data_IF_096102268563
#
_entry.id   IF_096102268563
#
_cell.length_a   1.000
_cell.length_b   1.000
_cell.length_c   1.000
_cell.angle_alpha   90.00
_cell.angle_beta   90.00
_cell.angle_gamma   90.00
#
_symmetry.space_group_name_H-M   'P 1'
#
loop_
_entity.id
_entity.type
_entity.pdbx_description
1 polymer ?
#
# COMPACT_ATOMS: atom_id res chain seq x y z
N UNK A 1 9.47 -12.92 -1.47
CA UNK A 1 8.33 -12.50 -1.52
C UNK A 1 8.07 -12.61 -2.88
N UNK A 2 7.09 -13.40 -3.54
CA UNK A 2 7.24 -13.64 -5.15
C UNK A 2 6.68 -12.05 -5.71
N UNK A 3 7.30 -11.58 -6.73
CA UNK A 3 6.46 -10.48 -7.24
C UNK A 3 4.87 -10.26 -7.33
N UNK A 4 4.24 -11.36 -8.14
CA UNK A 4 3.16 -11.35 -7.84
C UNK A 4 2.53 -11.24 -6.70
N UNK A 5 2.88 -11.70 -5.41
CA UNK A 5 2.32 -11.56 -4.30
C UNK A 5 2.98 -10.03 -3.99
N UNK A 6 3.96 -9.08 -3.95
CA UNK A 6 3.85 -7.72 -4.11
C UNK A 6 2.40 -6.72 -4.95
N UNK A 7 2.47 -6.85 -5.77
CA UNK A 7 1.60 -6.18 -6.52
C UNK A 7 0.16 -7.01 -6.24
N UNK A 8 -0.25 -7.72 -5.81
CA UNK A 8 -1.43 -8.33 -5.25
C UNK A 8 -1.46 -7.55 -3.74
N UNK A 9 -0.34 -7.45 -2.74
CA UNK A 9 -0.18 -6.84 -1.65
C UNK A 9 -0.63 -5.63 -1.86
N UNK A 10 -0.10 -4.80 -2.99
CA UNK A 10 -0.43 -2.86 -2.88
C UNK A 10 -2.19 -3.01 -3.56
N UNK A 11 -2.40 -3.93 -4.76
CA UNK A 11 -4.03 -3.97 -5.10
C UNK A 11 -4.94 -3.63 -3.71
N UNK A 12 -4.62 -4.99 -2.45
CA UNK A 12 -5.16 -5.42 -1.35
C UNK A 12 -5.24 -3.80 -0.95
N UNK A 13 -4.12 -2.97 -0.68
CA UNK A 13 -3.84 -1.68 0.11
C UNK A 13 -4.83 -0.96 -0.63
N UNK A 14 -4.50 -0.63 -1.80
CA UNK A 14 -5.64 0.43 -2.55
C UNK A 14 -6.89 -0.07 -2.54
N UNK A 15 -7.28 -1.30 -2.53
CA UNK A 15 -9.26 -1.28 -2.09
C UNK A 15 -9.03 -1.60 -0.75
N UNK A 16 -8.32 -1.79 0.08
CA UNK A 16 -8.79 -1.04 1.43
C UNK A 16 -8.74 0.25 1.65
N UNK A 17 -7.88 1.00 0.95
CA UNK A 17 -8.13 2.28 1.19
C UNK A 17 -9.39 3.38 0.51
N UNK A 18 -9.78 2.55 -0.08
CA UNK A 18 -11.14 2.93 -1.10
C UNK A 18 -12.42 2.74 -0.44
N UNK A 19 -11.98 1.73 0.05
CA UNK A 19 -13.64 1.25 0.75
C UNK A 19 -13.80 1.87 2.47
N UNK A 20 -12.47 1.59 2.96
CA UNK A 20 -12.27 2.54 4.29
C UNK A 20 -12.63 4.48 3.89
N UNK A 21 -12.38 4.99 2.68
CA UNK A 21 -13.10 6.47 2.35
C UNK A 21 -14.20 6.18 2.08
N UNK A 22 -15.10 5.31 1.56
CA UNK A 22 -16.57 5.03 1.44
C UNK A 22 -16.86 5.38 2.47
N UNK A 23 -16.63 4.50 3.52
CA UNK A 23 -17.31 3.77 4.66
C UNK A 23 -17.04 5.36 5.92
N UNK A 24 -16.16 5.93 6.12
CA UNK A 24 -15.53 7.22 7.10
C UNK A 24 -15.80 8.35 6.26
N UNK A 25 -15.98 8.59 5.13
CA UNK A 25 -16.51 9.75 4.25
C UNK A 25 -15.10 10.82 5.04
N UNK A 26 -15.29 11.84 4.59
CA UNK A 26 -14.42 12.90 5.53
C UNK A 26 -14.14 12.92 7.23
N UNK A 27 -14.30 12.10 7.66
CA UNK A 27 -13.46 11.62 9.10
C UNK A 27 -12.33 11.76 8.97
N UNK A 28 -11.92 12.42 10.30
CA UNK A 28 -10.54 12.50 10.68
C UNK A 28 -9.63 11.04 10.34
N UNK A 29 -10.17 10.00 10.96
CA UNK A 29 -9.71 8.23 10.51
C UNK A 29 -9.51 8.59 9.28
N UNK A 30 -9.87 8.62 8.38
CA UNK A 30 -9.76 8.32 6.79
C UNK A 30 -8.38 9.06 6.60
N UNK A 31 -8.13 10.19 7.46
CA UNK A 31 -6.95 10.79 6.56
C UNK A 31 -5.98 9.72 7.26
N UNK A 32 -5.70 9.36 8.34
CA UNK A 32 -5.15 8.45 9.19
C UNK A 32 -4.85 6.80 8.65
N UNK A 33 -5.97 6.75 8.02
CA UNK A 33 -5.98 5.36 7.18
C UNK A 33 -5.43 5.17 5.97
N UNK A 34 -5.41 6.68 5.31
CA UNK A 34 -4.94 6.87 4.05
C UNK A 34 -3.08 7.08 4.33
N UNK A 35 -3.15 7.87 5.10
CA UNK A 35 -2.13 7.89 5.40
C UNK A 35 -0.95 6.19 5.56
N UNK A 36 -1.35 5.96 6.61
CA UNK A 36 -1.16 4.60 6.53
C UNK A 36 -1.02 3.70 5.46
N UNK A 37 -1.80 3.65 4.80
CA UNK A 37 -2.09 2.98 3.65
C UNK A 37 -0.53 3.27 1.84
N UNK A 38 -0.62 4.44 2.27
CA UNK A 38 -0.24 5.47 1.34
C UNK A 38 1.56 4.91 1.35
N UNK A 39 2.04 4.87 3.08
CA UNK A 39 3.38 4.38 3.25
C UNK A 39 3.43 2.99 3.08
N UNK A 40 2.42 2.18 3.02
CA UNK A 40 2.63 1.18 3.25
C UNK A 40 2.90 0.29 1.96
N UNK A 41 1.92 0.90 1.14
CA UNK A 41 2.47 0.99 -0.76
C UNK A 41 3.74 1.37 -0.96
N UNK A 42 4.19 2.30 -0.75
CA UNK A 42 6.02 3.16 -0.72
C UNK A 42 6.79 2.14 -0.03
N UNK A 43 6.28 1.38 1.10
CA UNK A 43 7.31 0.54 1.42
C UNK A 43 7.14 -0.66 0.73
N UNK A 44 6.22 -1.39 -0.20
CA UNK A 44 6.42 -2.13 -0.64
C UNK A 44 7.33 -1.90 -2.03
N UNK A 45 6.99 -0.58 -2.65
CA UNK A 45 8.07 -0.28 -3.59
C UNK A 45 9.38 -0.15 -4.09
N UNK A 46 9.66 -0.06 -2.52
CA UNK A 46 11.08 0.25 -2.00
C UNK A 46 11.68 -1.24 -1.57
N UNK A 47 11.17 -2.13 -1.49
CA UNK A 47 11.35 -3.36 -0.73
C UNK A 47 11.77 -4.16 -2.16
N UNK A 48 10.66 -3.88 -3.33
CA UNK A 48 10.90 -3.99 -4.75
C UNK A 48 12.19 -3.67 -5.37
N UNK A 49 12.55 -2.19 -5.26
CA UNK A 49 13.83 -2.23 -5.84
C UNK A 49 14.96 -1.87 -5.03
N UNK A 50 14.84 -1.89 -3.82
CA UNK A 50 16.37 -2.25 -3.28
C UNK A 50 16.25 -4.04 -2.89
N UNK A 51 15.60 -4.83 -3.16
CA UNK A 51 16.10 -6.18 -3.87
C UNK A 51 16.15 -6.58 -5.49
N UNK A 52 15.36 -5.72 -6.39
CA UNK A 52 15.97 -5.37 -7.31
C UNK A 52 17.76 -4.79 -8.03
N UNK A 53 18.06 -4.84 -7.00
CA UNK A 53 19.44 -3.98 -6.97
C UNK A 53 20.55 -4.91 -6.49
N UNK A 54 20.62 -5.77 -6.03
CA UNK A 54 21.00 -7.05 -4.98
C UNK A 54 20.89 -8.39 -5.90
N UNK A 55 20.43 -8.28 -6.89
CA UNK A 55 20.80 -9.38 -8.10
C UNK A 55 21.19 -9.07 -9.22
N UNK A 56 21.67 -7.77 -9.66
CA UNK A 56 22.62 -7.18 -10.16
C UNK A 56 24.03 -7.43 -9.84
#
# INVERSE_FOLDING_TARGET
MSNSTRWTLVAVLIVVNAITNVILGDGWLAIVVSSVTGIAVVGVVLDYLLRGRGEN
#
